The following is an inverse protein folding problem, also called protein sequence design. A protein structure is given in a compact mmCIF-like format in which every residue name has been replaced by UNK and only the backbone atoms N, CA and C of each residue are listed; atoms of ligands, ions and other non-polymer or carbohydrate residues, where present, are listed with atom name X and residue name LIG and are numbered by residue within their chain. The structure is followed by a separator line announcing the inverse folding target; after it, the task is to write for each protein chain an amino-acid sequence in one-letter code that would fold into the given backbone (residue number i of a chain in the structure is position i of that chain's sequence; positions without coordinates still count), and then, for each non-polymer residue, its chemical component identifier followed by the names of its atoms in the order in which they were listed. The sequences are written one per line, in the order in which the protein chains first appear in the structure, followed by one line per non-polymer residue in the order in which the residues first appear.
data_IF_837183944495
#
_entry.id   IF_837183944495
#
_cell.length_a   1.000
_cell.length_b   1.000
_cell.length_c   1.000
_cell.angle_alpha   90.00
_cell.angle_beta   90.00
_cell.angle_gamma   90.00
#
_symmetry.space_group_name_H-M   'P 1'
#
loop_
_entity.id
_entity.type
_entity.pdbx_description
1 polymer ?
#
# COMPACT_ATOMS: atom_id res chain seq x y z
N UNK A 1 -8.75 16.58 2.65
CA UNK A 1 -8.01 15.25 3.49
C UNK A 1 -6.53 15.73 4.43
N UNK A 2 -6.13 14.88 5.11
CA UNK A 2 -5.42 15.15 5.76
C UNK A 2 -3.66 14.76 5.58
N UNK A 3 -2.52 14.90 5.97
CA UNK A 3 -1.72 14.47 5.71
C UNK A 3 -0.48 13.75 6.78
N UNK A 4 -0.75 12.93 7.01
CA UNK A 4 0.14 11.92 8.14
C UNK A 4 1.81 11.32 7.89
N UNK A 5 2.91 11.95 8.23
CA UNK A 5 3.84 11.43 7.87
C UNK A 5 4.45 10.51 9.01
N UNK A 6 4.64 9.72 9.29
CA UNK A 6 5.06 8.49 10.10
C UNK A 6 6.19 8.19 9.83
N UNK A 7 6.93 7.99 8.96
CA UNK A 7 8.46 7.76 8.67
C UNK A 7 7.98 6.43 9.20
N UNK A 8 9.35 5.70 9.73
CA UNK A 8 9.52 4.59 10.17
C UNK A 8 8.69 3.84 11.64
N UNK A 9 7.59 3.02 11.30
CA UNK A 9 6.71 2.21 12.55
C UNK A 9 6.60 0.89 12.62
N UNK A 10 5.91 0.32 13.86
CA UNK A 10 6.18 -0.92 13.93
C UNK A 10 5.47 -1.57 12.48
N UNK A 11 5.71 -2.82 11.90
CA UNK A 11 4.67 -3.54 11.29
C UNK A 11 3.56 -3.35 11.28
N UNK A 12 2.96 -3.84 12.52
CA UNK A 12 1.24 -4.11 13.01
C UNK A 12 0.93 -2.51 12.88
N UNK A 13 1.22 -1.71 13.30
CA UNK A 13 0.80 0.28 13.09
C UNK A 13 0.61 0.52 11.75
N UNK A 14 1.80 0.06 10.74
CA UNK A 14 1.93 0.24 9.50
C UNK A 14 0.93 -0.83 8.86
N UNK A 15 0.20 -1.43 9.19
CA UNK A 15 -1.02 -2.09 8.62
C UNK A 15 -2.26 -1.74 9.22
N UNK A 16 -2.27 -1.46 10.89
CA UNK A 16 -3.68 -1.34 11.28
C UNK A 16 -4.37 0.58 11.21
N UNK A 17 -3.19 1.41 10.48
CA UNK A 17 -3.63 2.87 10.99
C UNK A 17 -4.29 3.44 9.71
N UNK A 18 -3.86 3.05 8.27
CA UNK A 18 -5.37 2.79 7.33
C UNK A 18 -6.86 2.28 7.86
N UNK A 19 -6.30 1.48 7.98
CA UNK A 19 -7.82 0.54 8.59
C UNK A 19 -8.40 1.47 9.89
N UNK A 20 -8.31 1.62 10.51
CA UNK A 20 -8.49 2.82 11.44
C UNK A 20 -8.82 4.14 11.13
N UNK A 21 -8.21 5.05 10.54
CA UNK A 21 -8.76 6.27 9.69
C UNK A 21 -9.87 5.62 8.82
N UNK A 22 -9.89 4.41 8.13
CA UNK A 22 -10.70 4.55 7.44
C UNK A 22 -12.36 4.55 7.86
N UNK A 23 -12.31 3.71 9.20
CA UNK A 23 -13.15 3.08 10.02
C UNK A 23 -13.67 4.88 10.97
N UNK A 24 -12.63 5.56 10.83
CA UNK A 24 -13.19 7.08 11.50
C UNK A 24 -13.71 7.73 10.41
N UNK A 25 -13.80 7.55 9.29
CA UNK A 25 -14.34 8.12 7.93
C UNK A 25 -13.13 9.27 7.53
N UNK A 26 -11.45 9.19 8.26
CA UNK A 26 -10.61 10.59 8.02
C UNK A 26 -10.11 10.35 6.98
N UNK A 27 -10.70 11.08 5.66
CA UNK A 27 -9.59 11.33 4.57
C UNK A 27 -8.54 11.92 5.10
N UNK A 28 -7.45 10.98 4.86
CA UNK A 28 -5.96 10.66 5.03
C UNK A 28 -4.90 10.23 4.00
N UNK A 29 -3.75 10.92 3.60
CA UNK A 29 -2.62 10.81 2.92
C UNK A 29 -1.11 10.09 3.89
N UNK A 30 -1.10 9.23 4.43
CA UNK A 30 -0.59 8.58 5.56
C UNK A 30 1.26 8.38 4.37
N UNK A 31 1.96 8.66 4.58
CA UNK A 31 3.52 8.43 4.14
C UNK A 31 3.83 7.34 5.46
N UNK A 32 4.68 6.17 4.98
CA UNK A 32 5.45 5.85 6.29
C UNK A 32 6.26 4.46 5.40
N UNK A 33 7.10 3.62 6.82
CA UNK A 33 7.66 2.75 6.09
C UNK A 33 7.37 1.81 7.55
N UNK A 34 7.49 0.03 7.43
CA UNK A 34 8.06 -0.16 8.45
C UNK A 34 8.95 -0.74 9.13
N UNK A 35 8.79 -0.60 10.69
CA UNK A 35 10.66 -1.09 11.20
C UNK A 35 11.11 -2.21 11.12
N UNK A 36 10.22 -3.27 10.80
CA UNK A 36 10.68 -5.19 10.54
C UNK A 36 9.64 -5.23 9.70
N UNK A 37 10.66 -6.36 8.65
CA UNK A 37 9.69 -6.95 7.47
C UNK A 37 8.67 -7.86 7.94
N UNK A 38 7.38 -8.21 6.79
CA UNK A 38 6.16 -8.51 6.86
C UNK A 38 5.98 -9.02 5.36
N UNK A 39 5.44 -9.95 5.67
CA UNK A 39 3.96 -10.80 4.23
C UNK A 39 2.81 -10.12 4.55
N UNK A 40 2.25 -9.08 3.85
CA UNK A 40 0.66 -8.85 3.70
C UNK A 40 -0.06 -9.55 2.60
N UNK A 41 -1.12 -10.47 2.87
CA UNK A 41 -2.02 -11.31 1.81
C UNK A 41 -3.20 -10.17 1.38
N UNK A 42 -3.48 -10.23 0.33
CA UNK A 42 -4.95 -9.62 0.40
C UNK A 42 -6.22 -10.13 0.65
N UNK A 43 -7.16 -9.62 0.74
CA UNK A 43 -8.63 -10.11 1.35
C UNK A 43 -8.94 -11.71 1.06
N UNK A 44 -8.82 -11.79 -0.58
CA UNK A 44 -9.71 -12.75 -1.19
C UNK A 44 -8.58 -13.92 -1.48
N UNK A 45 -7.05 -13.78 -1.21
CA UNK A 45 -6.07 -14.50 -1.21
C UNK A 45 -6.10 -15.84 -0.44
N UNK A 46 -5.36 -17.54 -1.21
CA UNK A 46 -5.45 -18.02 -0.14
C UNK A 46 -3.92 -18.46 0.56
N UNK A 47 -3.66 -18.25 1.23
CA UNK A 47 -2.36 -18.20 2.21
C UNK A 47 -0.99 -19.08 1.31
N UNK A 48 -1.37 -20.56 1.75
CA UNK A 48 -0.51 -21.50 1.64
C UNK A 48 -0.31 -21.50 0.22
N UNK A 49 -0.77 -21.11 -0.83
CA UNK A 49 -0.69 -20.85 -2.53
C UNK A 49 0.01 -19.25 -2.70
N UNK A 50 0.11 -18.33 -2.08
CA UNK A 50 1.18 -17.27 -2.19
C UNK A 50 1.92 -17.16 -1.54
N UNK A 51 2.27 -17.83 -0.48
CA UNK A 51 3.24 -17.31 0.80
C UNK A 51 4.04 -18.80 0.93
N UNK A 52 5.16 -18.87 1.30
CA UNK A 52 6.20 -19.70 2.35
C UNK A 52 5.78 -19.52 3.42
N UNK A 53 5.24 -20.31 4.02
CA UNK A 53 4.49 -20.44 5.74
C UNK A 53 6.09 -21.02 6.13
N UNK A 54 6.27 -21.69 6.31
CA UNK A 54 7.44 -22.31 6.89
C UNK A 54 8.41 -21.31 6.66
N UNK A 55 9.07 -20.67 5.53
CA UNK A 55 10.52 -20.06 5.34
C UNK A 55 9.81 -18.71 6.26
N UNK A 56 8.50 -17.85 6.46
CA UNK A 56 8.05 -16.78 7.43
C UNK A 56 8.14 -17.45 8.61
N UNK A 57 8.18 -18.42 9.34
CA UNK A 57 7.99 -18.98 10.70
C UNK A 57 9.08 -19.06 11.03
N UNK A 58 10.20 -19.68 10.57
CA UNK A 58 11.30 -20.07 10.50
C UNK A 58 12.32 -18.73 10.91
N UNK A 59 11.68 -17.70 10.11
CA UNK A 59 12.85 -16.33 9.88
C UNK A 59 11.73 -15.14 10.88
N UNK A 60 10.63 -15.52 11.82
CA UNK A 60 10.46 -14.48 12.45
C UNK A 60 9.59 -13.21 11.59
N UNK A 61 9.13 -13.85 10.32
CA UNK A 61 8.44 -12.56 9.48
C UNK A 61 7.12 -12.77 9.96
N UNK A 62 6.01 -11.77 10.34
CA UNK A 62 4.84 -12.26 10.55
C UNK A 62 4.04 -11.85 9.18
N UNK A 63 2.94 -13.14 8.72
CA UNK A 63 1.96 -12.72 8.16
C UNK A 63 0.65 -12.40 8.35
N UNK A 64 0.37 -11.46 7.62
CA UNK A 64 -1.11 -11.25 7.65
C UNK A 64 -2.14 -10.69 6.50
N UNK A 65 -3.58 -10.61 7.11
CA UNK A 65 -4.20 -10.23 5.71
C UNK A 65 -4.95 -9.12 5.96
N UNK A 66 -4.93 -8.20 5.04
CA UNK A 66 -5.64 -7.07 4.89
C UNK A 66 -7.02 -7.12 4.38
N UNK A 67 -8.30 -6.24 4.66
CA UNK A 67 -9.55 -6.11 4.29
C UNK A 67 -9.41 -5.28 3.01
N UNK A 68 -8.09 -4.93 2.42
CA UNK A 68 -8.57 -4.93 1.11
C UNK A 68 -8.13 -5.84 -0.23
N UNK A 69 -8.79 -5.71 -1.26
CA UNK A 69 -8.20 -7.02 -2.25
C UNK A 69 -6.88 -6.60 -2.55
N UNK A 70 -6.67 -7.30 -3.97
CA UNK A 70 -4.94 -7.35 -4.20
C UNK A 70 -4.15 -8.26 -4.43
N UNK A 71 -3.15 -8.42 -4.59
CA UNK A 71 -1.73 -9.46 -4.08
C UNK A 71 -1.18 -9.69 -2.74
N UNK A 72 -0.44 -10.81 -2.90
CA UNK A 72 0.10 -10.52 -1.66
C UNK A 72 1.67 -9.68 -1.97
N UNK A 73 2.28 -9.35 -0.81
CA UNK A 73 3.67 -8.37 -0.94
C UNK A 73 4.40 -8.28 0.14
N UNK A 74 6.02 -8.40 0.09
CA UNK A 74 6.53 -8.35 1.52
C UNK A 74 7.39 -6.84 1.49
N UNK A 75 6.80 -6.73 2.91
CA UNK A 75 7.14 -4.98 3.31
C UNK A 75 8.20 -5.20 4.05
N UNK A 76 9.26 -4.16 4.15
CA UNK A 76 10.34 -3.68 5.26
C UNK A 76 10.96 -2.69 5.03
N UNK A 77 11.40 -2.24 6.09
CA UNK A 77 11.79 -0.82 6.27
C UNK A 77 13.16 -0.04 5.20
N UNK A 78 13.44 -0.41 3.80
CA UNK A 78 14.12 -0.27 2.72
C UNK A 78 12.76 0.58 1.96
N UNK A 79 11.29 0.10 2.01
CA UNK A 79 10.73 0.42 1.30
C UNK A 79 9.36 1.66 1.51
N UNK A 80 9.47 2.77 1.20
CA UNK A 80 8.56 3.62 1.34
C UNK A 80 7.45 3.34 0.60
N UNK A 81 6.03 3.52 1.35
CA UNK A 81 5.10 3.25 0.57
C UNK A 81 3.77 4.61 1.49
N UNK A 82 2.86 4.64 0.57
CA UNK A 82 1.69 5.60 1.15
C UNK A 82 0.69 4.95 0.90
N UNK A 83 -0.62 4.89 1.86
CA UNK A 83 -1.82 4.65 1.96
C UNK A 83 -2.85 5.85 1.76
N UNK A 84 -3.74 6.08 0.92
CA UNK A 84 -4.91 6.76 0.48
C UNK A 84 -6.27 6.50 0.85
N UNK A 85 -6.38 7.10 2.14
CA UNK A 85 -7.69 7.08 2.75
C UNK A 85 -9.05 8.46 1.78
N UNK A 86 -9.83 7.70 1.60
CA UNK A 86 -11.09 9.31 0.61
C UNK A 86 -11.92 8.26 1.28
N UNK A 87 -12.68 9.63 1.10
CA UNK A 87 -14.80 9.31 1.38
C UNK A 87 -15.05 8.70 -0.11
N UNK A 88 -15.49 7.42 -0.17
CA UNK A 88 -16.24 7.25 -1.57
C UNK A 88 -17.69 8.02 -2.18
N UNK A 89 -18.29 8.73 -1.08
CA UNK A 89 -19.35 9.63 -1.70
C UNK A 89 -18.49 11.17 -2.51
N UNK A 90 -16.66 11.23 -2.48
CA UNK A 90 -16.51 12.37 -2.99
C UNK A 90 -16.31 12.18 -4.64
N UNK A 91 -17.03 13.37 -5.08
CA UNK A 91 -17.59 13.46 -6.49
C UNK A 91 -15.93 13.50 -7.44
N UNK A 92 -14.78 13.61 -6.83
CA UNK A 92 -13.31 14.13 -7.54
C UNK A 92 -13.03 12.13 -7.12
N UNK A 93 -13.52 11.71 -6.96
CA UNK A 93 -13.13 9.87 -7.17
C UNK A 93 -14.09 9.21 -8.45
N UNK A 94 -13.07 8.77 -9.53
CA UNK A 94 -13.01 8.01 -10.27
C UNK A 94 -14.05 6.64 -9.50
N UNK A 95 -14.97 6.12 -10.03
CA UNK A 95 -15.77 5.06 -9.51
C UNK A 95 -15.07 4.09 -11.08
N UNK A 96 -14.07 3.82 -11.76
CA UNK A 96 -14.07 2.79 -12.62
C UNK A 96 -12.27 2.71 -11.78
N UNK A 97 -12.02 1.16 -11.83
CA UNK A 97 -10.66 1.26 -10.89
C UNK A 97 -9.39 1.51 -11.94
N UNK A 98 -9.68 1.45 -13.20
CA UNK A 98 -8.68 1.62 -14.21
C UNK A 98 -8.56 3.26 -14.25
N UNK A 99 -9.35 4.07 -13.89
CA UNK A 99 -9.47 5.66 -13.92
C UNK A 99 -9.16 6.25 -12.41
N UNK A 100 -9.23 5.01 -11.42
CA UNK A 100 -9.04 5.63 -10.60
C UNK A 100 -7.32 5.51 -10.22
N UNK A 101 -6.58 4.05 -10.40
CA UNK A 101 -5.34 4.14 -10.41
C UNK A 101 -4.46 4.94 -11.29
N UNK A 102 -5.14 5.43 -12.26
CA UNK A 102 -4.32 6.21 -13.57
C UNK A 102 -4.64 7.42 -13.06
N UNK A 103 -5.17 7.89 -12.15
CA UNK A 103 -5.52 9.48 -11.67
C UNK A 103 -4.26 9.21 -10.10
N UNK A 104 -4.88 8.41 -9.43
CA UNK A 104 -3.98 8.45 -8.03
C UNK A 104 -2.61 8.13 -8.03
N UNK A 105 -1.89 7.51 -9.47
CA UNK A 105 -0.67 6.96 -9.66
C UNK A 105 0.28 7.62 -10.15
N UNK A 106 -0.35 8.85 -10.64
CA UNK A 106 0.20 10.07 -11.74
C UNK A 106 1.30 10.37 -10.86
N UNK A 107 1.08 11.19 -9.71
CA UNK A 107 1.30 12.18 -8.88
C UNK A 107 2.40 11.25 -8.01
N UNK A 108 2.82 9.72 -7.75
CA UNK A 108 3.95 8.99 -7.57
C UNK A 108 4.95 9.00 -8.73
N UNK A 109 4.64 8.86 -10.41
CA UNK A 109 5.51 8.81 -11.44
C UNK A 109 6.21 10.16 -11.39
N UNK A 110 5.30 11.34 -11.39
CA UNK A 110 5.88 12.48 -11.29
C UNK A 110 6.77 12.82 -10.07
N UNK A 111 6.68 12.08 -8.71
CA UNK A 111 7.92 12.36 -7.89
C UNK A 111 8.63 11.47 -8.25
N UNK A 112 9.00 9.99 -9.05
CA UNK A 112 9.54 9.20 -9.49
C UNK A 112 10.84 10.26 -10.34
N UNK A 113 9.92 10.44 -11.47
CA UNK A 113 10.38 11.39 -12.51
C UNK A 113 11.14 12.80 -11.82
N UNK A 114 10.83 13.27 -11.32
CA UNK A 114 11.44 14.37 -10.50
C UNK A 114 13.27 13.87 -9.84
N UNK A 115 13.06 12.71 -9.13
CA UNK A 115 14.21 12.19 -8.93
C UNK A 115 15.53 11.34 -9.95
N UNK A 116 15.21 11.59 -11.46
CA UNK A 116 15.34 10.95 -12.41
C UNK A 116 15.37 9.56 -12.31
N UNK A 117 14.46 9.07 -11.92
CA UNK A 117 13.85 7.36 -12.26
C UNK A 117 12.86 7.17 -13.23
N UNK A 118 12.55 7.12 -14.60
CA UNK A 118 11.97 7.28 -15.79
C UNK A 118 10.66 6.15 -15.57
N UNK A 119 9.77 6.00 -14.34
CA UNK A 119 9.13 5.99 -13.59
C UNK A 119 7.27 5.91 -14.88
N UNK A 120 6.78 4.36 -15.01
CA UNK A 120 5.67 4.57 -16.43
C UNK A 120 4.74 3.60 -15.47
N UNK A 121 3.28 3.98 -15.81
CA UNK A 121 2.24 3.56 -15.68
C UNK A 121 1.99 2.15 -16.20
N UNK A 122 1.92 1.34 -15.68
CA UNK A 122 1.99 -0.37 -16.21
C UNK A 122 0.41 -0.66 -15.58
N UNK A 123 -0.98 -0.50 -16.21
CA UNK A 123 -2.14 -1.38 -15.58
C UNK A 123 -2.32 -2.56 -15.64
N UNK A 124 -3.30 -2.53 -14.19
CA UNK A 124 -4.01 -2.21 -13.86
C UNK A 124 -3.43 -1.40 -12.60
N UNK A 125 -2.94 -1.10 -11.97
CA UNK A 125 -2.21 -1.13 -10.45
C UNK A 125 -0.73 -0.57 -10.13
N UNK A 126 0.19 -0.75 -11.30
CA UNK A 126 1.43 -1.41 -11.12
C UNK A 126 1.86 0.44 -11.50
N UNK A 127 3.54 0.19 -11.09
CA UNK A 127 4.62 1.01 -11.79
C UNK A 127 5.78 0.51 -12.23
N UNK A 128 6.27 0.53 -13.62
CA UNK A 128 7.84 0.83 -13.90
C UNK A 128 8.50 1.25 -14.47
N UNK A 129 9.90 1.41 -13.96
CA UNK A 129 10.98 1.76 -14.24
C UNK A 129 12.11 0.73 -14.68
N UNK A 130 12.40 1.06 -16.22
CA UNK A 130 13.95 0.35 -16.84
C UNK A 130 14.37 1.19 -17.73
#
# INVERSE_FOLDING_TARGET
MELLNLGKVPWLESQSIYHALATLGRETLVLLSPSTPYVCIGFHQDLEQEVDVDFCRKNDIPIIRREVGGGAVYLDGNQFFFQLILDKENPEIPRNKESFYKKFLQPIIETYRAIGVPAEYKPINDLVAG
#
